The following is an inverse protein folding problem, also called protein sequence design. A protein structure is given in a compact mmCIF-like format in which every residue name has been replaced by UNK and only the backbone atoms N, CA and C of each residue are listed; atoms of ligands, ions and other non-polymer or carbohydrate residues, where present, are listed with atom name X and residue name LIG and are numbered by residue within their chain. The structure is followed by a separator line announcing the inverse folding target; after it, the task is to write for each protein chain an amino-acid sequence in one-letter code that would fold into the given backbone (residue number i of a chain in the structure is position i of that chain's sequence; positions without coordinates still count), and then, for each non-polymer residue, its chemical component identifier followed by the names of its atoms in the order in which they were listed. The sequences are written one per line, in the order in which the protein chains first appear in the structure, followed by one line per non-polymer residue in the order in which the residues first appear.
data_IF_828425480793
#
_entry.id   IF_828425480793
#
_cell.length_a   1.000
_cell.length_b   1.000
_cell.length_c   1.000
_cell.angle_alpha   90.00
_cell.angle_beta   90.00
_cell.angle_gamma   90.00
#
_symmetry.space_group_name_H-M   'P 1'
#
loop_
_entity.id
_entity.type
_entity.pdbx_description
1 polymer ?
#
# COMPACT_ATOMS: atom_id res chain seq x y z
N UNK A 1 -15.02 4.55 -1.94
CA UNK A 1 -15.22 4.95 -0.30
C UNK A 1 -14.11 5.16 0.19
N UNK A 2 -14.39 6.06 1.50
CA UNK A 2 -13.29 6.76 2.36
C UNK A 2 -13.05 5.93 3.54
N UNK A 3 -11.83 5.32 3.36
CA UNK A 3 -11.29 4.11 4.64
C UNK A 3 -10.47 5.45 5.29
N UNK A 4 -10.00 4.34 6.54
CA UNK A 4 -8.85 5.11 7.56
C UNK A 4 -7.90 4.50 7.92
N UNK A 5 -6.70 4.64 7.58
CA UNK A 5 -5.72 3.65 8.06
C UNK A 5 -4.85 4.35 9.12
N UNK A 6 -4.54 3.87 10.22
CA UNK A 6 -3.69 4.11 11.15
C UNK A 6 -2.31 3.67 11.02
N UNK A 7 -1.33 4.56 10.83
CA UNK A 7 0.23 4.09 10.91
C UNK A 7 0.63 3.51 11.72
N UNK A 8 1.56 2.15 11.99
CA UNK A 8 1.91 1.56 13.32
C UNK A 8 3.11 2.05 13.57
N UNK A 9 3.78 3.21 12.65
CA UNK A 9 5.26 3.53 13.11
C UNK A 9 5.10 5.17 13.83
N UNK A 10 4.19 6.01 13.32
CA UNK A 10 3.86 7.40 13.58
C UNK A 10 2.60 7.53 14.41
N UNK A 11 1.60 6.77 14.33
CA UNK A 11 0.27 6.86 14.96
C UNK A 11 -0.63 7.33 14.06
N UNK A 12 0.01 8.20 12.73
CA UNK A 12 -0.79 8.93 11.91
C UNK A 12 -2.49 8.48 11.57
N UNK A 13 -3.05 9.15 11.69
CA UNK A 13 -4.51 8.95 10.99
C UNK A 13 -4.58 8.87 9.18
N UNK A 14 -4.91 8.47 8.62
CA UNK A 14 -5.04 8.94 6.55
C UNK A 14 -5.84 8.25 6.11
N UNK A 15 -6.80 9.32 5.44
CA UNK A 15 -7.84 8.83 4.69
C UNK A 15 -7.86 8.01 3.54
N UNK A 16 -8.26 7.07 2.90
CA UNK A 16 -8.43 7.04 1.50
C UNK A 16 -9.18 6.68 0.75
N UNK A 17 -9.19 7.11 -0.45
CA UNK A 17 -10.25 6.69 -1.50
C UNK A 17 -9.94 5.24 -1.98
N UNK A 18 -10.27 4.15 -1.72
CA UNK A 18 -10.45 2.60 -2.40
C UNK A 18 -12.03 2.60 -3.61
N UNK A 19 -11.48 2.16 -4.84
CA UNK A 19 -12.07 2.36 -5.66
C UNK A 19 -12.97 0.45 -5.34
N UNK A 20 -12.46 -0.46 -4.92
CA UNK A 20 -12.81 -1.49 -4.76
C UNK A 20 -12.35 -2.15 -2.75
N UNK A 21 -13.34 -2.88 -2.20
CA UNK A 21 -13.15 -3.01 -0.95
C UNK A 21 -11.96 -3.60 -0.67
N UNK A 22 -11.71 -4.65 -1.41
CA UNK A 22 -9.95 -5.14 -1.38
C UNK A 22 -9.22 -4.22 -1.92
N UNK A 23 -7.86 -4.46 -0.84
CA UNK A 23 -7.00 -3.77 -1.51
C UNK A 23 -5.56 -4.18 -1.01
N UNK A 24 -4.71 -4.72 -1.88
CA UNK A 24 -2.99 -5.35 -1.51
C UNK A 24 -2.61 -4.30 -2.07
N UNK A 25 -1.51 -3.27 -1.36
CA UNK A 25 -0.40 -2.93 -1.92
C UNK A 25 0.54 -1.75 -0.99
N UNK A 26 1.63 -1.40 -2.10
CA UNK A 26 2.22 -0.95 -1.18
C UNK A 26 1.59 0.34 -0.43
N UNK A 27 1.58 1.02 0.89
CA UNK A 27 1.14 2.19 1.69
C UNK A 27 2.26 2.79 1.80
N UNK A 28 2.36 4.22 1.19
CA UNK A 28 3.22 5.21 1.79
C UNK A 28 2.55 6.08 3.24
N UNK A 29 3.47 6.33 4.25
CA UNK A 29 2.65 7.06 5.08
C UNK A 29 3.13 8.65 5.00
N UNK A 30 1.58 9.44 4.82
CA UNK A 30 2.35 10.89 4.37
C UNK A 30 3.06 11.50 5.75
N UNK A 31 3.21 11.49 7.37
CA UNK A 31 3.93 11.62 7.76
C UNK A 31 5.55 11.16 8.19
N UNK A 32 5.56 9.88 8.57
CA UNK A 32 6.75 9.44 8.68
C UNK A 32 7.14 9.03 7.89
N UNK A 33 6.99 9.14 6.30
CA UNK A 33 7.70 8.36 5.00
C UNK A 33 7.72 6.89 4.99
N UNK A 34 7.22 6.29 5.80
CA UNK A 34 7.84 4.85 6.27
C UNK A 34 7.00 4.56 4.86
N UNK A 35 7.67 3.15 4.19
CA UNK A 35 7.00 2.16 3.33
C UNK A 35 6.55 0.71 4.06
N UNK A 36 4.82 0.90 3.80
CA UNK A 36 4.43 -0.48 4.57
C UNK A 36 3.52 -1.02 3.19
N UNK A 37 3.36 -2.50 3.53
CA UNK A 37 2.36 -3.06 2.48
C UNK A 37 1.05 -2.74 3.09
N UNK A 38 -0.09 -2.76 2.85
CA UNK A 38 -1.51 -2.95 3.45
C UNK A 38 -2.43 -3.87 2.62
N UNK A 39 -3.13 -4.69 3.45
CA UNK A 39 -4.16 -5.71 2.79
C UNK A 39 -5.23 -5.19 3.67
N UNK A 40 -6.36 -4.77 2.68
CA UNK A 40 -7.65 -4.70 3.13
C UNK A 40 -8.63 -6.07 2.19
N UNK A 41 -9.48 -5.84 3.68
CA UNK A 41 -10.32 -6.44 2.72
C UNK A 41 -11.95 -6.37 3.73
N UNK A 42 -12.80 -6.69 3.11
CA UNK A 42 -14.28 -6.32 3.00
C UNK A 42 -14.10 -5.06 3.97
N UNK A 43 -13.31 -3.95 3.58
CA UNK A 43 -13.64 -2.23 3.73
C UNK A 43 -12.20 -2.49 5.26
N UNK A 44 -11.98 -3.81 5.28
CA UNK A 44 -11.02 -3.21 6.95
C UNK A 44 -9.58 -3.86 6.35
N UNK A 45 -8.72 -2.78 7.63
CA UNK A 45 -7.35 -3.05 7.39
C UNK A 45 -7.14 -4.85 8.05
N UNK A 46 -6.69 -5.57 7.21
CA UNK A 46 -6.23 -6.74 7.70
C UNK A 46 -4.70 -6.58 8.19
N UNK A 47 -4.38 -6.56 7.25
CA UNK A 47 -2.57 -6.20 7.52
C UNK A 47 -1.78 -4.84 7.56
N UNK A 48 -0.92 -4.62 8.25
CA UNK A 48 -0.37 -3.53 7.62
C UNK A 48 1.26 -3.61 7.99
N UNK A 49 2.34 -4.45 7.37
CA UNK A 49 3.44 -4.51 7.78
C UNK A 49 4.65 -3.83 6.62
N UNK A 50 5.69 -3.68 7.83
CA UNK A 50 6.29 -2.80 7.24
C UNK A 50 7.01 -3.33 6.42
N UNK A 51 7.54 -2.01 5.51
CA UNK A 51 8.36 -2.93 4.22
C UNK A 51 9.43 -2.27 3.87
N UNK A 52 10.55 -3.27 3.85
CA UNK A 52 11.73 -2.12 3.48
C UNK A 52 11.95 -1.53 1.98
N UNK A 53 13.18 -0.96 2.19
CA UNK A 53 13.06 -0.13 1.14
C UNK A 53 13.31 -1.14 0.09
N UNK A 54 14.21 -1.82 -0.20
CA UNK A 54 14.87 -2.80 -0.76
C UNK A 54 13.28 -3.49 -1.69
N UNK A 55 12.62 -3.90 -0.72
CA UNK A 55 11.24 -5.05 -0.91
C UNK A 55 10.04 -3.72 -1.64
N UNK A 56 10.18 -2.89 -1.62
CA UNK A 56 9.39 -1.38 -2.05
C UNK A 56 9.52 -1.53 -3.69
N UNK A 57 11.38 -1.10 -3.76
CA UNK A 57 11.63 -1.08 -4.83
C UNK A 57 11.79 -2.58 -5.94
N UNK A 58 11.68 -3.72 -5.44
CA UNK A 58 11.45 -5.11 -5.93
C UNK A 58 9.82 -4.91 -6.58
N UNK A 59 9.20 -4.78 -5.84
CA UNK A 59 7.81 -4.70 -5.49
C UNK A 59 7.48 -3.37 -7.16
N UNK A 60 7.95 -2.19 -6.69
CA UNK A 60 7.99 -1.44 -8.22
C UNK A 60 8.97 -2.02 -9.57
N UNK A 61 9.74 -2.20 -9.38
CA UNK A 61 10.34 -3.07 -10.76
C UNK A 61 9.38 -4.06 -11.17
N UNK A 62 8.82 -5.07 -10.30
CA UNK A 62 8.52 -6.05 -11.29
C UNK A 62 6.70 -5.43 -12.04
N UNK A 63 6.10 -4.25 -11.06
CA UNK A 63 5.06 -3.91 -11.91
C UNK A 63 5.60 -3.22 -13.53
N UNK A 64 6.75 -2.69 -12.88
CA UNK A 64 7.32 -1.82 -14.23
C UNK A 64 7.45 -3.08 -15.58
N UNK A 65 7.99 -4.15 -15.32
CA UNK A 65 8.24 -5.22 -16.48
C UNK A 65 7.06 -5.83 -17.11
N UNK A 66 5.68 -5.56 -15.39
CA UNK A 66 4.60 -6.79 -16.39
C UNK A 66 3.81 -5.34 -17.00
N UNK A 67 4.28 -4.29 -16.97
CA UNK A 67 2.84 -3.35 -18.02
C UNK A 67 3.91 -3.44 -19.51
N UNK A 68 5.62 -3.28 -19.29
CA UNK A 68 5.82 -3.22 -20.35
C UNK A 68 5.33 -4.83 -21.61
N UNK A 69 5.65 -6.15 -20.79
CA UNK A 69 4.80 -7.10 -21.13
C UNK A 69 3.51 -7.37 -22.28
N UNK A 70 2.62 -6.34 -21.55
CA UNK A 70 1.38 -6.17 -21.85
C UNK A 70 1.13 -5.75 -22.77
N UNK A 71 1.61 -4.50 -23.57
CA UNK A 71 1.87 -4.14 -25.10
C UNK A 71 2.54 -5.15 -26.12
N UNK A 72 2.78 -5.99 -26.14
CA UNK A 72 3.02 -7.16 -27.12
C UNK A 72 1.57 -7.45 -27.37
#
# INVERSE_FOLDING_TARGET
MIFKVKCPECDAESGFSLVEPDYEGPYRCWKCRGAFTIAIENNELKSCEPLSQEEFDRQQAAKDLRDKFRRG
#
